data_IF_842373086332
#
_entry.id   IF_842373086332
#
_cell.length_a   1.000
_cell.length_b   1.000
_cell.length_c   1.000
_cell.angle_alpha   90.00
_cell.angle_beta   90.00
_cell.angle_gamma   90.00
#
_symmetry.space_group_name_H-M   'P 1'
#
loop_
_entity.id
_entity.type
_entity.pdbx_description
1 polymer ?
#
# COMPACT_ATOMS: atom_id res chain seq x y z
N UNK A 1 -48.92 -16.25 -16.70
CA UNK A 1 -47.92 -15.28 -17.30
C UNK A 1 -46.75 -14.96 -16.33
N UNK A 2 -45.63 -15.48 -16.26
CA UNK A 2 -44.55 -15.59 -15.04
C UNK A 2 -44.01 -13.76 -15.41
N UNK A 3 -44.63 -13.13 -14.93
CA UNK A 3 -43.67 -11.53 -15.23
C UNK A 3 -42.42 -11.59 -14.71
N UNK A 4 -41.64 -12.30 -15.94
CA UNK A 4 -39.88 -11.65 -14.99
C UNK A 4 -39.66 -10.56 -14.70
N UNK A 5 -39.96 -10.10 -13.26
CA UNK A 5 -39.91 -9.22 -12.62
C UNK A 5 -37.77 -8.65 -12.98
N UNK A 6 -37.71 -7.40 -13.75
CA UNK A 6 -36.67 -7.28 -14.10
C UNK A 6 -36.62 -6.19 -12.73
N UNK A 7 -35.05 -7.26 -12.27
CA UNK A 7 -34.22 -6.36 -11.11
C UNK A 7 -33.71 -5.54 -11.60
N UNK A 8 -33.33 -4.55 -11.18
CA UNK A 8 -32.49 -3.57 -11.28
C UNK A 8 -30.73 -3.96 -11.18
N UNK A 9 -29.73 -4.18 -11.83
CA UNK A 9 -28.24 -4.60 -11.79
C UNK A 9 -28.36 -3.95 -10.23
N UNK A 10 -27.67 -4.86 -9.58
CA UNK A 10 -27.39 -4.59 -8.01
C UNK A 10 -25.98 -3.13 -8.47
N UNK A 11 -26.56 -2.41 -7.59
CA UNK A 11 -25.20 -1.19 -7.69
C UNK A 11 -24.17 -1.74 -7.42
N UNK A 12 -22.87 -1.56 -8.52
CA UNK A 12 -21.62 -1.97 -8.44
C UNK A 12 -21.11 -1.06 -7.80
N UNK A 13 -20.75 -2.00 -6.55
CA UNK A 13 -19.03 -1.55 -5.63
C UNK A 13 -18.10 -0.81 -6.15
N UNK A 14 -16.91 0.07 -5.89
CA UNK A 14 -16.14 0.67 -6.33
C UNK A 14 -15.03 -0.24 -6.76
N UNK A 15 -15.00 -1.50 -6.54
CA UNK A 15 -14.48 -2.45 -6.47
C UNK A 15 -14.67 -3.63 -7.55
N UNK A 16 -14.12 -4.17 -8.51
CA UNK A 16 -15.22 -4.99 -9.37
C UNK A 16 -15.14 -6.46 -9.04
N UNK A 17 -16.60 -6.97 -9.16
CA UNK A 17 -16.71 -7.98 -9.36
C UNK A 17 -16.17 -9.36 -10.22
N UNK A 18 -15.03 -8.75 -10.85
CA UNK A 18 -14.03 -10.12 -11.74
C UNK A 18 -12.39 -9.61 -11.51
N UNK A 19 -11.82 -10.60 -11.80
CA UNK A 19 -10.58 -10.77 -11.67
C UNK A 19 -10.08 -9.46 -12.16
N UNK A 20 -9.17 -9.02 -11.49
CA UNK A 20 -8.53 -7.66 -12.01
C UNK A 20 -7.14 -7.16 -12.74
N UNK A 21 -6.96 -6.69 -13.81
CA UNK A 21 -5.75 -6.17 -14.68
C UNK A 21 -4.70 -5.85 -13.82
N UNK A 22 -3.33 -5.66 -14.08
CA UNK A 22 -2.16 -4.69 -13.37
C UNK A 22 -2.57 -3.59 -13.47
N UNK A 23 -2.95 -3.11 -14.46
CA UNK A 23 -3.39 -1.38 -14.76
C UNK A 23 -4.51 -0.74 -13.42
N UNK A 24 -5.61 -1.70 -13.44
CA UNK A 24 -6.59 -1.66 -12.39
C UNK A 24 -6.19 -1.63 -10.91
N UNK A 25 -4.90 -2.33 -10.50
CA UNK A 25 -4.46 -2.89 -9.51
C UNK A 25 -3.88 -1.82 -8.92
N UNK A 26 -3.07 -0.98 -9.93
CA UNK A 26 -2.41 0.36 -9.78
C UNK A 26 -3.61 1.77 -9.56
N UNK A 27 -4.36 2.11 -10.63
CA UNK A 27 -5.31 2.87 -10.59
C UNK A 27 -6.75 3.00 -9.56
N UNK A 28 -7.50 1.63 -9.01
CA UNK A 28 -8.23 1.43 -7.98
C UNK A 28 -7.30 1.34 -6.77
N UNK A 29 -6.20 1.25 -6.24
CA UNK A 29 -5.30 1.92 -5.09
C UNK A 29 -5.84 3.06 -4.69
N UNK A 30 -5.50 4.25 -6.00
CA UNK A 30 -5.14 5.66 -5.89
C UNK A 30 -6.73 6.17 -5.85
N UNK A 31 -7.58 5.17 -6.42
CA UNK A 31 -9.21 5.79 -6.23
C UNK A 31 -9.93 5.32 -5.15
N UNK A 32 -9.60 4.61 -4.49
CA UNK A 32 -10.35 4.38 -2.86
C UNK A 32 -10.07 5.08 -2.10
N UNK A 33 -8.92 5.97 -2.40
CA UNK A 33 -8.66 6.98 -1.37
C UNK A 33 -10.04 7.96 -1.67
N UNK A 34 -10.75 8.29 -2.76
CA UNK A 34 -12.26 9.18 -2.67
C UNK A 34 -12.97 8.38 -2.50
N UNK A 35 -12.97 7.53 -1.87
CA UNK A 35 -14.61 6.46 -2.07
C UNK A 35 -14.79 7.00 -0.32
N UNK A 36 -13.76 7.14 0.60
CA UNK A 36 -14.12 7.67 1.70
C UNK A 36 -12.73 7.94 2.26
N UNK A 37 -13.05 9.69 2.33
CA UNK A 37 -11.52 10.12 2.64
C UNK A 37 -11.47 10.28 4.21
N UNK A 38 -12.83 10.59 4.57
CA UNK A 38 -12.82 11.03 6.38
C UNK A 38 -12.10 9.92 6.79
N UNK A 39 -12.46 8.40 5.97
CA UNK A 39 -11.73 7.11 7.60
C UNK A 39 -10.48 7.05 6.90
N UNK A 40 -10.33 7.08 5.48
CA UNK A 40 -8.80 6.47 4.18
C UNK A 40 -7.68 7.76 5.20
N UNK A 41 -8.00 8.80 4.78
CA UNK A 41 -7.26 10.12 4.96
C UNK A 41 -7.26 10.54 6.51
N UNK A 42 -8.46 11.18 7.06
CA UNK A 42 -8.06 11.86 8.57
C UNK A 42 -7.74 10.68 9.46
N UNK A 43 -8.28 9.14 9.55
CA UNK A 43 -8.07 8.59 10.30
C UNK A 43 -6.36 8.40 10.24
N UNK A 44 -5.89 7.86 8.93
CA UNK A 44 -4.67 8.05 8.55
C UNK A 44 -3.53 8.80 8.75
N UNK A 45 -3.75 10.05 8.49
CA UNK A 45 -3.18 11.27 9.10
C UNK A 45 -2.90 11.52 10.56
N UNK A 46 -4.48 11.33 11.43
CA UNK A 46 -4.21 11.26 12.53
C UNK A 46 -3.37 10.80 13.20
N UNK A 47 -3.26 9.31 12.88
CA UNK A 47 -2.35 8.06 13.90
C UNK A 47 -1.31 8.72 13.12
N UNK A 48 -0.76 8.95 12.23
CA UNK A 48 0.53 9.14 11.42
C UNK A 48 0.95 10.18 12.73
N UNK A 49 0.25 11.22 12.89
CA UNK A 49 0.92 11.84 13.69
C UNK A 49 1.11 12.04 15.26
N UNK A 50 -0.08 11.16 15.25
CA UNK A 50 -0.04 10.42 17.02
C UNK A 50 1.66 9.23 16.68
N UNK A 51 2.03 8.78 16.23
CA UNK A 51 2.68 8.33 15.87
C UNK A 51 4.33 8.60 15.88
N UNK A 52 3.96 9.99 15.14
CA UNK A 52 5.29 10.90 15.07
C UNK A 52 5.33 11.39 15.83
N UNK A 53 4.34 12.27 16.61
CA UNK A 53 4.48 12.92 17.95
C UNK A 53 4.99 12.10 19.13
N UNK A 54 4.56 10.67 19.11
CA UNK A 54 4.82 10.01 20.34
C UNK A 54 6.52 9.29 20.43
N UNK A 55 6.67 9.29 19.38
CA UNK A 55 8.11 8.64 18.46
C UNK A 55 9.37 9.66 18.78
N UNK A 56 8.70 11.29 17.97
CA UNK A 56 9.50 12.26 18.65
C UNK A 56 9.95 12.71 20.01
N UNK A 57 8.73 12.15 20.98
CA UNK A 57 8.78 12.68 22.45
C UNK A 57 9.58 11.32 23.13
N UNK A 58 9.06 10.39 23.48
CA UNK A 58 9.91 8.94 23.95
C UNK A 58 11.34 9.21 23.02
N UNK A 59 11.91 9.47 21.76
CA UNK A 59 13.17 9.26 21.64
C UNK A 59 14.03 10.86 21.90
N UNK A 60 13.37 12.04 21.56
CA UNK A 60 13.42 13.30 22.82
C UNK A 60 13.95 13.07 23.91
N UNK A 61 13.33 12.56 24.74
CA UNK A 61 13.50 12.23 26.37
C UNK A 61 14.77 11.12 26.18
N UNK A 62 14.96 10.59 25.59
CA UNK A 62 15.90 9.48 25.68
C UNK A 62 17.17 10.20 25.31
N UNK A 63 17.35 10.92 24.17
CA UNK A 63 18.22 11.94 23.67
C UNK A 63 18.94 12.70 24.54
N UNK A 64 18.34 13.62 25.59
CA UNK A 64 18.17 14.28 26.15
C UNK A 64 19.07 14.12 27.54
N UNK A 65 17.99 12.67 27.72
CA UNK A 65 18.69 12.23 29.04
C UNK A 65 19.78 11.30 29.48
N UNK A 66 20.27 10.78 27.83
CA UNK A 66 21.64 9.93 27.93
C UNK A 66 22.76 10.79 27.04
N UNK A 67 22.34 12.15 26.14
CA UNK A 67 23.45 13.25 25.60
C UNK A 67 24.14 13.80 26.86
N UNK A 68 22.98 14.62 28.20
CA UNK A 68 23.38 15.33 29.07
C UNK A 68 24.72 14.60 30.03
N UNK A 69 24.09 13.18 30.09
CA UNK A 69 25.40 12.27 31.03
C UNK A 69 26.28 12.01 30.14
N UNK A 70 26.27 11.75 29.00
CA UNK A 70 27.30 11.78 28.07
C UNK A 70 28.62 12.87 28.28
N UNK A 71 27.54 14.24 28.17
CA UNK A 71 28.55 15.61 28.20
C UNK A 71 29.44 15.88 29.21
N UNK A 72 28.34 15.42 30.63
CA UNK A 72 29.05 15.66 31.79
C UNK A 72 30.28 15.40 32.09
N UNK A 73 31.11 14.15 31.89
CA UNK A 73 31.66 13.32 31.74
C UNK A 73 33.14 14.01 30.41
N UNK A 74 34.53 14.32 31.15
CA UNK A 74 35.43 14.35 30.09
C UNK A 74 36.01 12.93 29.16
N UNK A 75 36.17 13.09 28.20
CA UNK A 75 36.63 12.06 27.04
C UNK A 75 37.92 11.25 27.86
N UNK A 76 38.70 11.72 28.64
CA UNK A 76 39.62 11.14 29.45
C UNK A 76 39.51 10.35 30.65
N UNK A 77 38.30 10.21 31.38
CA UNK A 77 37.71 9.49 32.03
C UNK A 77 37.34 8.57 32.02
N UNK A 78 37.99 7.30 32.76
CA UNK A 78 37.63 6.13 33.06
C UNK A 78 36.54 5.51 32.81
N UNK A 79 35.62 6.18 33.12
CA UNK A 79 34.49 5.99 33.09
C UNK A 79 33.22 6.51 31.88
N UNK A 80 34.04 7.06 30.32
CA UNK A 80 33.85 7.41 29.33
C UNK A 80 33.29 6.47 28.37
N UNK A 81 34.33 5.34 28.61
CA UNK A 81 33.89 4.64 27.46
C UNK A 81 32.91 3.54 27.98
N UNK A 82 32.87 3.13 29.02
CA UNK A 82 30.99 2.54 29.63
C UNK A 82 29.88 3.73 29.50
N UNK A 83 30.09 4.76 29.60
CA UNK A 83 28.67 5.50 29.33
C UNK A 83 28.47 5.88 27.83
N UNK A 84 29.93 5.72 27.54
CA UNK A 84 29.28 5.66 26.04
C UNK A 84 28.76 5.24 24.88
N UNK A 85 29.20 3.70 25.62
CA UNK A 85 29.03 1.90 24.76
C UNK A 85 27.25 2.11 25.37
N UNK A 86 27.14 2.75 26.66
CA UNK A 86 25.73 2.47 27.54
C UNK A 86 24.81 3.82 26.46
N UNK A 87 25.29 4.88 26.06
CA UNK A 87 24.52 6.04 25.60
C UNK A 87 23.85 4.95 24.32
N UNK A 88 24.77 4.29 23.60
CA UNK A 88 24.87 3.57 22.16
C UNK A 88 24.08 2.48 22.31
N UNK A 89 23.48 1.50 23.47
CA UNK A 89 22.74 0.73 23.31
C UNK A 89 21.52 1.35 24.16
N UNK A 90 21.21 2.42 25.12
CA UNK A 90 19.93 2.91 25.48
C UNK A 90 19.45 3.37 24.33
N UNK A 91 19.89 4.11 23.20
CA UNK A 91 19.47 4.99 22.09
C UNK A 91 19.21 3.81 20.90
N UNK A 92 19.93 2.83 20.75
CA UNK A 92 19.45 1.73 20.27
C UNK A 92 18.45 0.77 20.79
N UNK A 93 18.15 0.61 22.00
CA UNK A 93 16.97 -0.10 22.50
C UNK A 93 15.64 0.64 22.90
N UNK A 94 15.97 2.24 22.81
CA UNK A 94 14.47 3.10 22.71
C UNK A 94 14.01 3.38 21.26
N UNK A 95 15.20 3.32 19.87
CA UNK A 95 14.74 3.41 18.90
C UNK A 95 14.42 1.80 18.59
N UNK A 96 14.55 0.55 18.71
CA UNK A 96 13.93 -0.23 18.02
C UNK A 96 12.44 -0.57 19.24
N UNK A 97 11.70 -0.02 20.43
CA UNK A 97 11.24 -0.17 20.99
C UNK A 97 10.11 1.23 19.89
N UNK A 98 10.25 2.13 19.60
CA UNK A 98 9.58 3.29 19.13
C UNK A 98 9.52 2.22 17.43
N UNK A 99 10.46 1.77 16.76
CA UNK A 99 10.48 0.87 15.60
C UNK A 99 9.19 -0.07 15.42
N UNK A 100 9.05 -0.49 17.20
CA UNK A 100 8.36 -2.34 17.10
C UNK A 100 7.45 -1.14 16.47
N UNK A 101 6.63 0.32 17.97
CA UNK A 101 5.33 0.56 18.08
C UNK A 101 5.19 0.86 16.47
N UNK A 102 5.90 1.69 15.97
CA UNK A 102 5.79 2.56 14.61
C UNK A 102 5.28 1.76 13.26
N UNK A 103 6.06 0.34 13.36
CA UNK A 103 5.67 -0.91 12.30
C UNK A 103 4.13 -1.61 13.00
N UNK A 104 3.98 -1.84 14.15
CA UNK A 104 2.66 -2.15 14.27
C UNK A 104 1.25 -1.40 14.28
N UNK A 105 1.55 -0.02 14.57
CA UNK A 105 0.24 1.00 13.92
C UNK A 105 0.66 0.90 12.22
N UNK A 106 1.19 1.00 11.67
CA UNK A 106 1.57 0.47 10.21
C UNK A 106 0.55 -0.79 10.18
N UNK A 107 0.80 -1.59 10.30
CA UNK A 107 -0.17 -3.22 10.28
C UNK A 107 -1.79 -2.76 10.77
N UNK A 108 -1.68 -2.02 12.12
CA UNK A 108 -2.95 -1.54 12.03
C UNK A 108 -3.60 -0.90 11.13
N UNK A 109 -3.31 -0.18 10.43
CA UNK A 109 -3.46 0.82 9.93
C UNK A 109 -4.16 -0.01 8.49
N UNK A 110 -3.05 -1.27 7.74
CA UNK A 110 -3.63 -2.13 6.75
C UNK A 110 -4.65 -3.18 7.11
N UNK A 111 -4.75 -3.22 8.50
CA UNK A 111 -6.06 -4.08 9.22
C UNK A 111 -7.87 -3.22 8.69
N UNK A 112 -7.31 -1.83 9.13
CA UNK A 112 -8.65 -0.87 8.78
C UNK A 112 -8.94 -0.84 7.48
N UNK A 113 -7.92 -0.53 6.65
CA UNK A 113 -7.84 -0.41 5.56
C UNK A 113 -8.05 -1.87 4.63
N UNK A 114 -7.94 -3.24 4.93
CA UNK A 114 -8.20 -4.03 4.97
C UNK A 114 -9.99 -4.16 4.80
N UNK A 115 -10.44 -4.37 5.85
CA UNK A 115 -11.34 -3.85 6.42
C UNK A 115 -12.59 -2.92 5.23
N UNK A 116 -11.60 -1.69 4.87
CA UNK A 116 -13.07 -0.86 4.88
C UNK A 116 -12.65 -1.47 2.85
N UNK A 117 -11.81 -1.78 2.26
CA UNK A 117 -11.94 -2.86 1.28
C UNK A 117 -12.86 -3.90 0.73
N UNK A 118 -13.18 -4.33 2.10
CA UNK A 118 -13.86 -5.44 1.94
C UNK A 118 -15.49 -4.62 2.06
N UNK A 119 -15.71 -3.74 2.75
CA UNK A 119 -16.96 -3.28 2.80
C UNK A 119 -17.23 -2.48 1.49
N UNK A 120 -15.87 -2.09 1.05
CA UNK A 120 -16.38 -1.25 -0.57
C UNK A 120 -16.28 -2.21 -1.51
N UNK A 121 -15.86 -3.39 -1.72
CA UNK A 121 -16.40 -4.60 -2.50
C UNK A 121 -17.64 -4.77 -2.95
N UNK A 122 -18.82 -4.98 -1.71
CA UNK A 122 -20.16 -5.83 -1.75
C UNK A 122 -20.90 -3.84 -1.35
N UNK A 123 -19.97 -2.89 -1.90
CA UNK A 123 -20.47 -1.49 -1.92
C UNK A 123 -21.32 -0.94 -1.15
N UNK A 124 -20.88 -1.13 -0.04
CA UNK A 124 -21.27 -0.62 1.69
C UNK A 124 -20.28 0.43 2.01
N UNK A 125 -20.75 1.38 2.52
CA UNK A 125 -19.55 2.10 2.91
C UNK A 125 -19.75 2.23 4.61
N UNK A 126 -18.85 1.84 5.03
CA UNK A 126 -18.70 1.53 6.37
C UNK A 126 -18.27 2.65 7.29
N UNK A 127 -18.64 3.04 8.58
CA UNK A 127 -17.89 4.43 9.33
C UNK A 127 -16.43 3.68 10.03
N UNK A 128 -15.84 4.56 10.88
CA UNK A 128 -14.79 3.80 11.20
C UNK A 128 -14.87 2.82 12.40
N UNK A 129 -16.32 3.16 13.47
CA UNK A 129 -16.47 2.51 14.10
C UNK A 129 -16.84 0.81 13.64
N UNK A 130 -17.36 0.73 12.56
CA UNK A 130 -17.51 -0.36 11.85
C UNK A 130 -16.33 -1.12 11.44
N UNK A 131 -15.63 -0.82 10.95
CA UNK A 131 -14.10 -1.14 10.53
C UNK A 131 -13.07 -1.37 11.59
N UNK A 132 -13.56 -0.85 12.79
CA UNK A 132 -12.48 -0.65 13.66
C UNK A 132 -13.01 -2.09 14.77
N UNK A 133 -14.24 -2.32 14.56
CA UNK A 133 -15.07 -3.85 15.16
C UNK A 133 -14.30 -5.17 14.12
N UNK A 134 -14.57 -4.55 13.27
CA UNK A 134 -14.23 -5.55 12.21
C UNK A 134 -12.79 -6.07 12.08
N UNK A 135 -11.91 -5.10 12.69
CA UNK A 135 -10.46 -5.01 12.23
C UNK A 135 -9.63 -6.07 14.06
N UNK A 136 -10.41 -5.15 15.40
CA UNK A 136 -10.43 -5.53 16.39
C UNK A 136 -9.76 -7.17 16.92
N UNK A 137 -10.52 -7.63 16.52
CA UNK A 137 -10.54 -9.30 16.60
C UNK A 137 -9.13 -9.99 16.16
N UNK A 138 -8.79 -9.11 14.98
CA UNK A 138 -7.45 -9.51 14.65
C UNK A 138 -6.10 -8.10 15.06
N UNK A 139 -6.23 -7.71 15.78
CA UNK A 139 -5.05 -6.42 16.36
C UNK A 139 -4.35 -7.70 16.82
N UNK A 140 -4.29 -8.62 17.68
CA UNK A 140 -2.97 -8.94 18.61
C UNK A 140 -2.30 -10.08 17.06
N UNK A 141 -3.17 -10.49 16.70
CA UNK A 141 -2.51 -11.33 15.53
C UNK A 141 -2.04 -10.09 14.41
N UNK A 142 -2.26 -8.74 13.83
CA UNK A 142 -1.75 -7.94 13.28
C UNK A 142 -0.31 -7.67 13.80
N UNK A 143 -0.60 -7.58 15.49
CA UNK A 143 0.47 -6.81 16.46
C UNK A 143 1.35 -7.85 16.12
N UNK A 144 1.18 -9.10 16.35
CA UNK A 144 2.27 -10.08 16.13
C UNK A 144 3.01 -10.45 14.65
N UNK A 145 2.32 -10.13 14.07
CA UNK A 145 2.48 -10.00 12.54
C UNK A 145 3.81 -8.55 12.16
N UNK A 146 3.04 -7.86 12.90
CA UNK A 146 4.31 -6.68 12.73
C UNK A 146 5.69 -6.09 13.57
N UNK A 147 5.36 -7.94 14.90
CA UNK A 147 6.06 -7.96 15.77
C UNK A 147 7.48 -8.19 14.97
N UNK A 148 7.19 -9.60 14.49
CA UNK A 148 8.20 -10.36 13.36
C UNK A 148 8.65 -9.64 12.73
N UNK A 149 8.19 -8.51 11.73
CA UNK A 149 8.87 -7.77 10.69
C UNK A 149 10.21 -6.77 11.35
N UNK A 150 9.67 -6.77 13.14
CA UNK A 150 11.25 -6.00 13.61
C UNK A 150 11.96 -6.73 14.19
N UNK A 151 11.94 -7.55 14.64
CA UNK A 151 12.82 -8.91 14.65
C UNK A 151 13.55 -9.35 13.63
N UNK A 152 12.73 -9.15 12.32
CA UNK A 152 13.59 -9.56 11.12
C UNK A 152 14.69 -8.37 11.00
N UNK A 153 14.14 -6.86 10.70
CA UNK A 153 15.11 -6.11 10.86
C UNK A 153 16.27 -6.08 11.76
N UNK A 154 15.65 -5.88 13.21
CA UNK A 154 16.65 -5.85 13.72
C UNK A 154 17.69 -7.04 14.16
N UNK A 155 17.31 -8.44 13.57
CA UNK A 155 18.36 -9.09 13.89
C UNK A 155 19.29 -9.21 12.51
N UNK A 156 18.73 -8.42 11.46
CA UNK A 156 19.60 -8.17 10.61
C UNK A 156 20.78 -7.13 10.95
N UNK A 157 20.33 -6.04 11.72
CA UNK A 157 21.31 -4.95 12.44
C UNK A 157 22.31 -6.22 13.34
N UNK A 158 21.59 -6.96 14.25
CA UNK A 158 22.75 -7.09 15.09
C UNK A 158 23.57 -8.09 14.31
N UNK A 159 22.86 -9.12 13.06
CA UNK A 159 24.02 -9.79 12.87
C UNK A 159 25.29 -8.80 12.14
N UNK A 160 25.03 -7.88 11.60
CA UNK A 160 26.06 -6.97 10.91
C UNK A 160 26.79 -6.13 11.96
N UNK A 161 25.81 -5.79 13.56
CA UNK A 161 26.90 -5.27 14.22
C UNK A 161 27.87 -6.25 15.19
N UNK A 162 27.57 -7.52 15.06
CA UNK A 162 28.33 -8.71 15.96
C UNK A 162 29.78 -8.80 14.20
N UNK A 163 29.41 -8.76 13.32
CA UNK A 163 30.59 -8.68 12.65
C UNK A 163 31.00 -8.03 12.65
N UNK A 164 30.76 -6.23 12.84
CA UNK A 164 31.92 -5.59 13.24
C UNK A 164 32.56 -5.41 14.41
N UNK A 165 31.86 -6.00 15.21
CA UNK A 165 32.18 -6.32 16.69
C UNK A 165 33.41 -7.12 16.87
N UNK A 166 33.31 -8.31 16.06
CA UNK A 166 33.99 -9.31 15.94
C UNK A 166 35.40 -8.96 15.37
N UNK A 167 35.26 -8.18 14.28
CA UNK A 167 36.32 -7.95 13.49
C UNK A 167 37.16 -7.38 14.50
N UNK A 168 36.67 -5.46 14.88
CA UNK A 168 37.18 -4.88 16.07
C UNK A 168 37.80 -5.85 16.93
N UNK A 169 37.32 -6.86 17.54
CA UNK A 169 37.83 -7.19 19.04
C UNK A 169 38.94 -8.62 18.15
N UNK A 170 38.94 -8.76 17.45
CA UNK A 170 39.68 -9.77 16.44
C UNK A 170 41.24 -8.95 15.90
N UNK A 171 41.64 -7.34 16.39
CA UNK A 171 42.41 -7.25 16.41
C UNK A 171 42.75 -6.17 14.48
N UNK A 172 41.77 -6.88 13.75
CA UNK A 172 41.60 -6.35 12.78
C UNK A 172 40.88 -4.82 12.05
N UNK A 173 40.93 -4.10 13.42
CA UNK A 173 40.03 -3.01 13.23
C UNK A 173 41.27 -1.68 13.13
N UNK A 174 43.03 -2.02 13.04
CA UNK A 174 43.54 -0.76 13.10
C UNK A 174 44.41 -0.81 11.36
N UNK A 175 44.05 -1.88 10.91
CA UNK A 175 44.58 -1.63 8.97
C UNK A 175 43.70 -1.31 8.10
N UNK A 176 44.04 -0.45 7.00
CA UNK A 176 43.01 0.28 6.03
C UNK A 176 42.38 -1.10 5.13
N UNK A 177 43.28 -1.90 5.09
CA UNK A 177 43.12 -3.31 4.25
C UNK A 177 41.97 -3.95 4.66
N UNK A 178 41.81 -4.17 6.31
CA UNK A 178 40.98 -4.68 6.30
C UNK A 178 39.60 -3.75 7.01
N UNK A 179 40.10 -2.21 7.13
CA UNK A 179 38.61 -1.39 7.47
C UNK A 179 37.86 -1.75 6.29
N UNK A 180 38.70 -1.48 4.68
CA UNK A 180 38.38 -1.52 3.27
C UNK A 180 37.45 -3.05 3.35
N UNK A 181 38.38 -4.27 3.97
CA UNK A 181 37.58 -5.57 3.79
C UNK A 181 36.11 -5.12 4.45
N UNK A 182 35.84 -4.97 5.69
CA UNK A 182 34.61 -4.77 6.50
C UNK A 182 33.70 -4.21 5.79
N UNK A 183 34.06 -2.92 5.19
CA UNK A 183 32.98 -1.97 4.32
C UNK A 183 32.29 -2.68 3.36
N UNK A 184 33.30 -3.32 2.64
CA UNK A 184 32.96 -4.66 1.62
C UNK A 184 31.87 -5.87 1.91
N UNK A 185 32.32 -6.56 3.05
CA UNK A 185 31.39 -7.62 3.63
C UNK A 185 30.23 -6.98 3.88
N UNK A 186 30.20 -5.65 4.33
CA UNK A 186 28.82 -5.01 4.29
C UNK A 186 28.02 -4.79 3.89
N UNK A 187 28.57 -4.62 2.89
CA UNK A 187 27.84 -3.85 1.72
C UNK A 187 27.32 -4.99 0.85
N UNK A 188 28.31 -6.00 1.37
CA UNK A 188 27.93 -7.44 0.40
C UNK A 188 26.52 -8.58 1.17
N UNK A 189 26.38 -8.18 2.33
CA UNK A 189 25.74 -8.43 3.49
C UNK A 189 23.99 -7.55 3.54
N UNK A 190 24.21 -6.18 3.11
CA UNK A 190 23.12 -5.31 2.98
C UNK A 190 22.86 -5.72 1.55
N UNK A 191 23.42 -5.93 0.53
CA UNK A 191 23.16 -6.31 -0.82
C UNK A 191 22.21 -7.60 -1.01
N UNK A 192 22.98 -8.91 -0.29
CA UNK A 192 22.46 -10.35 -0.12
C UNK A 192 20.97 -10.01 0.43
N UNK A 193 20.29 -8.84 1.44
CA UNK A 193 19.29 -8.82 2.01
C UNK A 193 18.03 -8.52 1.34
N UNK A 194 18.56 -7.44 0.26
CA UNK A 194 17.93 -7.35 -1.04
C UNK A 194 16.64 -7.91 -1.21
N UNK A 195 17.09 -9.07 -2.32
CA UNK A 195 16.44 -10.04 -2.86
C UNK A 195 15.23 -10.93 -1.66
N UNK A 196 15.96 -10.99 -0.65
CA UNK A 196 15.30 -11.90 0.52
C UNK A 196 14.18 -10.78 0.79
N UNK A 197 14.06 -9.73 1.27
CA UNK A 197 13.02 -8.56 2.02
C UNK A 197 12.14 -8.84 0.35
N UNK A 198 12.23 -8.21 -0.52
CA UNK A 198 11.75 -8.22 -2.01
C UNK A 198 10.94 -9.37 -1.77
N UNK A 199 11.48 -10.33 -1.52
CA UNK A 199 10.60 -11.61 -1.97
C UNK A 199 9.59 -11.91 -0.84
N UNK A 200 10.10 -11.60 0.95
CA UNK A 200 9.26 -12.11 1.99
C UNK A 200 8.31 -11.18 1.78
N UNK A 201 8.19 -9.80 1.94
CA UNK A 201 7.50 -8.80 1.78
C UNK A 201 6.39 -9.23 0.72
N UNK A 202 6.64 -9.57 -0.77
CA UNK A 202 5.64 -9.73 -1.87
C UNK A 202 4.70 -11.09 -0.67
N UNK A 203 5.60 -12.29 -0.66
CA UNK A 203 4.76 -13.36 -0.01
C UNK A 203 4.08 -13.01 0.82
N UNK A 204 3.95 -12.40 1.81
CA UNK A 204 3.74 -11.88 3.16
C UNK A 204 2.51 -10.80 2.98
N UNK A 205 2.49 -10.45 2.24
CA UNK A 205 1.74 -9.16 1.51
C UNK A 205 0.37 -9.05 1.58
N UNK A 206 -0.68 -10.31 1.72
CA UNK A 206 -1.72 -11.08 1.77
C UNK A 206 -2.15 -11.07 3.62
N UNK A 207 -1.01 -11.10 4.29
CA UNK A 207 -1.20 -11.63 5.81
C UNK A 207 -2.36 -10.52 6.42
N UNK A 208 -1.96 -9.31 6.35
CA UNK A 208 -3.01 -8.62 6.93
C UNK A 208 -4.63 -8.66 6.68
N UNK A 209 -4.62 -8.69 5.32
CA UNK A 209 -6.01 -8.85 4.52
C UNK A 209 -6.43 -10.35 5.11
N UNK A 210 -6.06 -11.28 4.84
CA UNK A 210 -6.24 -12.57 5.44
C UNK A 210 -6.62 -13.10 6.80
N UNK A 211 -5.80 -12.07 7.76
CA UNK A 211 -6.09 -11.97 9.37
C UNK A 211 -7.94 -11.46 9.78
N UNK A 212 -7.46 -9.85 8.62
CA UNK A 212 -8.80 -9.55 8.87
C UNK A 212 -9.96 -9.69 8.16
N UNK A 213 -9.81 -10.53 6.99
CA UNK A 213 -11.11 -10.15 6.39
C UNK A 213 -11.51 -11.96 6.32
N UNK A 214 -10.94 -12.52 7.08
CA UNK A 214 -10.52 -14.26 6.63
C UNK A 214 -10.90 -14.49 8.22
N UNK A 215 -10.60 -13.72 9.14
CA UNK A 215 -10.07 -14.10 10.58
C UNK A 215 -9.42 -15.21 10.76
N UNK A 216 -8.46 -15.75 9.76
CA UNK A 216 -7.66 -16.39 9.95
C UNK A 216 -6.54 -16.85 11.24
N UNK A 217 -6.33 -18.12 11.61
CA UNK A 217 -5.25 -18.09 12.62
C UNK A 217 -4.01 -17.75 12.12
N UNK A 218 -2.98 -17.26 13.20
CA UNK A 218 -1.85 -16.50 12.58
C UNK A 218 -1.13 -17.11 11.73
N UNK A 219 -0.60 -18.58 12.10
CA UNK A 219 -0.20 -19.66 10.85
C UNK A 219 -0.93 -19.52 9.63
N UNK A 220 -2.47 -20.34 9.87
CA UNK A 220 -3.19 -20.03 8.32
C UNK A 220 -2.64 -18.80 7.28
N UNK A 221 -2.47 -18.04 7.76
CA UNK A 221 -2.07 -15.97 7.00
C UNK A 221 -0.97 -16.73 6.36
N UNK A 222 0.31 -17.03 7.57
CA UNK A 222 1.47 -17.60 6.61
C UNK A 222 1.32 -18.29 5.42
N UNK A 223 0.56 -19.09 5.73
CA UNK A 223 0.31 -19.94 4.54
C UNK A 223 -0.07 -20.21 3.52
N UNK A 224 -1.35 -19.26 3.61
CA UNK A 224 -2.70 -19.21 2.97
C UNK A 224 -1.81 -17.81 2.09
N UNK A 225 -1.81 -16.82 2.18
CA UNK A 225 -0.65 -15.66 1.48
C UNK A 225 0.40 -16.33 0.83
N UNK A 226 1.01 -17.43 0.88
CA UNK A 226 1.96 -17.95 0.23
C UNK A 226 1.54 -18.99 -0.95
N UNK A 227 0.33 -19.35 -0.87
CA UNK A 227 -0.45 -19.77 -1.48
C UNK A 227 -0.76 -19.37 -2.35
N UNK A 228 -1.82 -18.44 -2.02
CA UNK A 228 -2.11 -16.65 -3.27
C UNK A 228 -1.68 -16.10 -3.84
N UNK A 229 -0.21 -16.45 -3.53
CA UNK A 229 0.96 -15.48 -4.35
C UNK A 229 1.84 -15.96 -4.96
N UNK A 230 0.88 -18.04 -5.29
CA UNK A 230 1.92 -18.72 -5.53
C UNK A 230 1.57 -18.27 -7.42
N UNK A 231 2.48 -17.85 -8.33
CA UNK A 231 2.07 -17.57 -9.50
C UNK A 231 1.58 -16.15 -9.80
N UNK A 232 1.64 -15.23 -9.15
CA UNK A 232 1.44 -13.85 -9.57
C UNK A 232 2.17 -12.97 -8.78
N UNK A 233 3.43 -13.72 -8.75
CA UNK A 233 4.26 -13.11 -7.44
C UNK A 233 5.13 -11.53 -8.10
N UNK A 234 5.57 -11.67 -9.53
CA UNK A 234 5.74 -10.57 -10.11
C UNK A 234 4.58 -9.13 -10.38
N UNK A 235 3.16 -9.72 -10.44
CA UNK A 235 2.18 -8.62 -10.06
C UNK A 235 2.17 -8.26 -8.73
N UNK A 236 2.26 -9.21 -8.04
CA UNK A 236 2.25 -8.52 -6.52
C UNK A 236 3.29 -7.34 -6.60
N UNK A 237 4.54 -8.19 -6.77
CA UNK A 237 5.80 -7.49 -6.08
C UNK A 237 5.19 -5.69 -6.86
N UNK A 238 5.68 -6.05 -8.81
CA UNK A 238 5.52 -4.78 -9.56
C UNK A 238 4.60 -3.76 -9.25
N UNK A 239 2.79 -3.80 -8.99
CA UNK A 239 1.89 -3.07 -7.83
C UNK A 239 2.58 -2.59 -6.84
N UNK A 240 2.96 -3.35 -6.10
CA UNK A 240 3.73 -2.60 -4.82
C UNK A 240 5.01 -1.73 -5.19
N UNK A 241 6.06 -2.15 -6.00
CA UNK A 241 6.99 -1.58 -6.15
C UNK A 241 6.70 -0.39 -6.94
N UNK A 242 5.65 0.24 -7.85
CA UNK A 242 5.65 0.94 -8.52
C UNK A 242 4.52 1.72 -8.23
N UNK A 243 3.81 1.33 -7.32
CA UNK A 243 3.25 2.58 -5.70
C UNK A 243 4.20 3.35 -5.31
N UNK A 244 5.04 2.27 -4.66
CA UNK A 244 5.80 3.04 -3.92
C UNK A 244 7.17 4.00 -4.82
N UNK A 245 7.36 3.44 -5.96
CA UNK A 245 8.01 4.42 -6.99
C UNK A 245 7.68 5.55 -7.05
N UNK A 246 6.37 5.55 -6.99
CA UNK A 246 5.39 6.95 -7.88
C UNK A 246 5.36 7.25 -6.01
N UNK A 247 5.31 6.86 -4.90
CA UNK A 247 5.09 7.63 -3.48
C UNK A 247 6.25 8.26 -3.52
N UNK A 248 7.63 7.65 -3.81
CA UNK A 248 9.10 7.53 -3.31
C UNK A 248 9.19 9.17 -4.21
N UNK A 249 9.14 9.38 -5.45
CA UNK A 249 9.32 10.29 -6.30
C UNK A 249 8.67 11.24 -5.41
N UNK A 250 7.18 11.23 -5.05
CA UNK A 250 6.57 12.68 -4.44
C UNK A 250 7.00 13.31 -3.25
N UNK A 251 7.49 12.09 -3.09
CA UNK A 251 8.21 12.28 -0.99
C UNK A 251 9.62 13.08 -1.58
N UNK A 252 10.39 12.96 -2.43
CA UNK A 252 11.45 13.30 -3.24
C UNK A 252 11.26 15.07 -3.74
N UNK A 253 10.21 15.09 -4.43
CA UNK A 253 9.81 16.63 -4.31
C UNK A 253 9.41 17.22 -3.61
N UNK A 254 9.14 16.32 -2.40
CA UNK A 254 9.21 17.17 -1.34
C UNK A 254 9.81 17.67 -0.21
N UNK A 255 11.18 16.57 0.27
CA UNK A 255 12.32 16.70 0.35
C UNK A 255 12.96 17.35 -0.03
N UNK A 256 13.51 17.27 -1.06
CA UNK A 256 14.75 18.21 -1.57
C UNK A 256 14.60 19.53 -1.04
N UNK A 257 13.72 20.22 -1.83
CA UNK A 257 13.51 21.56 -1.84
C UNK A 257 13.58 21.48 0.16
N UNK A 258 13.30 21.19 0.66
CA UNK A 258 13.01 21.32 2.00
C UNK A 258 14.06 21.00 2.69
N UNK A 259 15.13 20.27 2.41
CA UNK A 259 16.51 19.76 2.80
C UNK A 259 17.01 21.09 2.50
N UNK A 260 17.57 21.94 0.73
CA UNK A 260 18.22 22.47 0.50
C UNK A 260 17.81 23.77 1.35
N UNK A 261 16.39 24.65 1.42
CA UNK A 261 16.14 25.25 2.44
C UNK A 261 16.55 25.31 3.95
N UNK A 262 16.34 24.14 4.46
CA UNK A 262 17.02 23.80 5.63
C UNK A 262 18.40 23.96 5.89
N UNK A 263 19.28 23.60 4.73
CA UNK A 263 20.54 24.09 4.77
C UNK A 263 21.14 25.29 4.13
N UNK A 264 19.97 26.11 3.69
CA UNK A 264 20.52 27.77 3.42
C UNK A 264 19.79 28.28 4.84
N UNK A 265 19.18 27.78 5.19
CA UNK A 265 18.47 29.02 6.50
C UNK A 265 19.35 28.61 7.86
N UNK A 266 19.93 27.08 7.78
CA UNK A 266 21.00 26.99 9.29
C UNK A 266 22.04 27.84 8.97
N UNK A 267 22.32 28.13 7.84
CA UNK A 267 23.63 29.24 7.76
C UNK A 267 23.16 30.29 8.10
N UNK A 268 22.01 30.97 7.98
CA UNK A 268 21.51 32.34 8.10
C UNK A 268 21.24 32.59 9.38
N UNK A 269 20.58 31.75 9.85
CA UNK A 269 20.00 31.75 10.94
C UNK A 269 20.94 31.42 12.09
N UNK A 270 21.88 30.45 12.38
CA UNK A 270 23.05 30.06 13.15
C UNK A 270 24.09 30.08 12.42
N UNK A 271 24.92 30.89 12.09
CA UNK A 271 26.31 30.94 11.18
C UNK A 271 27.13 30.61 11.98
N UNK A 272 27.14 30.66 13.72
CA UNK A 272 28.06 30.48 14.32
C UNK A 272 27.67 28.89 15.34
N UNK A 273 26.56 28.63 15.07
CA UNK A 273 25.96 28.07 16.24
C UNK A 273 25.27 28.63 17.72
N UNK A 274 24.95 29.96 17.08
CA UNK A 274 24.52 30.71 18.61
C UNK A 274 23.03 29.81 19.05
N UNK A 275 23.08 30.02 20.02
CA UNK A 275 21.71 29.43 21.13
C UNK A 275 20.33 30.33 21.83
N UNK A 276 20.30 31.37 20.57
CA UNK A 276 19.32 32.48 20.40
C UNK A 276 18.30 31.63 20.10
N UNK A 277 17.22 31.50 21.71
CA UNK A 277 16.31 30.66 21.10
C UNK A 277 15.05 31.27 20.21
N UNK A 278 15.09 32.30 20.00
CA UNK A 278 14.18 32.95 18.96
C UNK A 278 15.02 32.62 17.58
N UNK A 279 16.00 32.73 17.00
CA UNK A 279 16.76 32.24 16.08
C UNK A 279 16.03 30.61 15.93
N UNK A 280 16.51 29.92 17.05
CA UNK A 280 16.28 28.18 16.92
C UNK A 280 14.73 28.41 16.42
N UNK A 281 13.90 29.22 16.86
CA UNK A 281 12.38 29.09 16.77
C UNK A 281 11.95 29.02 15.44
N UNK A 282 12.31 30.43 15.24
CA UNK A 282 12.15 30.75 13.80
C UNK A 282 12.91 29.57 12.42
N UNK A 283 13.90 29.07 12.52
CA UNK A 283 14.32 27.65 11.98
C UNK A 283 13.20 26.42 12.08
N UNK A 284 12.80 26.37 12.85
CA UNK A 284 11.95 25.02 14.25
C UNK A 284 10.71 25.40 12.64
N UNK A 285 10.18 26.04 13.06
CA UNK A 285 8.70 26.83 12.45
C UNK A 285 8.93 26.57 10.49
N UNK A 286 10.34 27.28 10.23
CA UNK A 286 10.53 27.04 8.51
C UNK A 286 10.70 26.23 8.07
N UNK A 287 11.31 24.97 9.02
CA UNK A 287 10.21 23.31 8.31
C UNK A 287 9.94 22.46 9.12
N UNK A 288 9.00 23.33 9.84
CA UNK A 288 7.36 22.37 9.73
C UNK A 288 6.76 22.35 9.14
N UNK A 289 6.41 23.49 7.78
CA UNK A 289 5.85 23.61 6.55
C UNK A 289 5.95 22.42 5.84
N UNK A 290 7.03 21.65 5.33
CA UNK A 290 7.66 21.06 4.63
C UNK A 290 7.07 19.72 5.51
N UNK A 291 7.40 19.62 6.95
CA UNK A 291 7.10 18.37 7.44
C UNK A 291 6.07 18.02 7.87
N UNK A 292 5.21 18.76 7.46
CA UNK A 292 3.63 18.37 7.38
C UNK A 292 2.96 17.74 6.47
N UNK A 293 3.80 18.28 5.36
CA UNK A 293 3.51 18.06 3.85
C UNK A 293 4.01 16.45 4.02
N UNK A 294 5.35 16.18 4.12
CA UNK A 294 6.36 14.79 4.57
C UNK A 294 5.15 13.94 5.01
N UNK A 295 4.50 14.34 6.40
CA UNK A 295 3.34 13.52 7.29
C UNK A 295 2.35 13.33 6.46
N UNK A 296 1.59 13.74 5.85
CA UNK A 296 0.93 14.00 4.85
C UNK A 296 1.13 12.85 3.71
N UNK A 297 2.06 12.74 3.16
CA UNK A 297 2.53 12.08 1.91
C UNK A 297 2.58 10.73 2.45
N UNK A 298 3.40 10.62 3.71
CA UNK A 298 3.38 9.01 4.21
C UNK A 298 2.32 8.40 4.39
N UNK A 299 1.35 9.11 5.22
CA UNK A 299 -0.16 8.57 5.30
C UNK A 299 -0.40 8.32 4.03
N UNK A 300 -0.74 8.93 3.12
CA UNK A 300 -1.02 8.83 1.72
C UNK A 300 -0.49 7.08 1.52
N UNK A 301 1.13 6.98 1.44
CA UNK A 301 1.11 5.93 0.42
C UNK A 301 1.23 4.95 1.40
N UNK A 302 0.93 5.02 2.95
CA UNK A 302 0.51 3.62 3.90
C UNK A 302 -0.90 3.20 3.20
N UNK A 303 -2.28 4.11 3.23
CA UNK A 303 -3.08 3.63 2.93
C UNK A 303 -3.12 3.43 1.53
N UNK A 304 -2.35 3.62 0.46
CA UNK A 304 -2.40 3.47 -0.99
C UNK A 304 -1.70 2.16 -1.20
N UNK A 305 -0.61 1.67 -0.35
CA UNK A 305 0.36 0.79 -0.28
C UNK A 305 -1.24 -0.49 0.21
N UNK A 306 -1.18 -0.29 1.13
CA UNK A 306 -2.34 -1.27 2.08
C UNK A 306 -3.57 -1.71 1.15
N UNK A 307 -4.12 -0.43 0.61
CA UNK A 307 -5.26 -0.67 -0.14
C UNK A 307 -4.97 -1.81 -1.32
N UNK A 308 -3.79 -1.50 -2.16
CA UNK A 308 -2.77 -2.23 -3.46
C UNK A 308 -3.04 -3.45 -3.08
N UNK A 309 -2.19 -4.11 -1.47
CA UNK A 309 -2.20 -5.37 -0.91
C UNK A 309 -3.80 -5.90 -1.01
N UNK A 310 -4.63 -5.41 -0.32
CA UNK A 310 -5.72 -6.15 -0.42
C UNK A 310 -6.58 -6.42 -1.55
N UNK A 311 -6.29 -5.08 -2.42
CA UNK A 311 -6.90 -5.67 -4.00
C UNK A 311 -5.95 -7.07 -4.54
N UNK A 312 -4.71 -6.87 -4.82
CA UNK A 312 -3.91 -8.16 -4.64
C UNK A 312 -4.31 -9.13 -4.43
N UNK A 313 -4.98 -9.17 -2.89
CA UNK A 313 -5.60 -9.88 -1.98
C UNK A 313 -7.09 -10.85 -3.23
N UNK A 314 -7.74 -10.03 -2.80
CA UNK A 314 -9.08 -9.96 -3.71
C UNK A 314 -9.43 -10.65 -4.95
N UNK A 315 -8.44 -10.25 -5.64
CA UNK A 315 -8.01 -10.39 -6.93
C UNK A 315 -7.28 -11.94 -7.10
N UNK A 316 -6.49 -12.49 -6.26
CA UNK A 316 -5.91 -13.76 -6.09
C UNK A 316 -7.20 -14.67 -5.46
N UNK A 317 -7.75 -14.01 -4.83
CA UNK A 317 -9.09 -15.26 -4.10
C UNK A 317 -10.01 -14.99 -5.44
N UNK A 318 -10.56 -13.88 -6.17
CA UNK A 318 -11.13 -13.87 -7.89
C UNK A 318 -10.80 -15.14 -8.51
N UNK A 319 -9.77 -15.23 -8.72
CA UNK A 319 -8.71 -15.72 -9.79
C UNK A 319 -8.84 -17.39 -9.37
N UNK A 320 -8.81 -17.80 -8.18
CA UNK A 320 -8.50 -19.39 -7.50
C UNK A 320 -9.58 -19.49 -7.01
N UNK A 321 -10.16 -19.10 -6.31
CA UNK A 321 -11.51 -19.68 -5.28
C UNK A 321 -12.56 -19.05 -5.56
N UNK A 322 -13.15 -18.19 -6.67
CA UNK A 322 -14.21 -17.48 -7.26
C UNK A 322 -14.81 -16.66 -6.35
N UNK A 323 -13.80 -16.04 -5.68
CA UNK A 323 -14.65 -15.24 -4.66
C UNK A 323 -15.44 -13.78 -5.33
N UNK A 324 -15.14 -13.98 -6.57
CA UNK A 324 -16.18 -12.93 -7.00
C UNK A 324 -17.58 -13.38 -7.71
N UNK A 325 -18.02 -14.24 -7.11
CA UNK A 325 -19.17 -15.40 -7.80
C UNK A 325 -19.85 -15.24 -5.98
N UNK A 326 -19.03 -15.26 -4.95
CA UNK A 326 -19.36 -15.24 -3.55
C UNK A 326 -20.19 -13.60 -3.03
N UNK A 327 -19.21 -13.05 -3.37
CA UNK A 327 -19.80 -11.23 -3.56
C UNK A 327 -20.93 -10.81 -4.29
N UNK A 328 -20.74 -11.60 -5.50
CA UNK A 328 -22.16 -11.20 -6.53
C UNK A 328 -23.21 -11.61 -5.43
N UNK A 329 -23.48 -12.62 -4.77
CA UNK A 329 -24.42 -13.48 -4.45
C UNK A 329 -24.68 -13.13 -3.33
N UNK A 330 -23.64 -12.63 -2.53
CA UNK A 330 -24.17 -12.14 -1.33
C UNK A 330 -24.78 -10.88 -1.71
N UNK A 331 -24.48 -9.76 -2.55
CA UNK A 331 -24.70 -8.37 -2.48
C UNK A 331 -26.25 -8.64 -3.09
N UNK A 332 -26.55 -9.78 -4.24
CA UNK A 332 -27.60 -10.42 -4.60
C UNK A 332 -28.86 -10.67 -3.68
N UNK A 333 -28.21 -11.31 -2.47
CA UNK A 333 -29.26 -11.95 -1.38
C UNK A 333 -29.98 -10.87 -0.80
N UNK A 334 -28.92 -10.00 -0.25
CA UNK A 334 -28.76 -8.47 0.08
C UNK A 334 -29.80 -7.59 -0.60
N UNK A 335 -30.08 -7.77 -1.42
CA UNK A 335 -30.93 -6.46 -2.26
C UNK A 335 -32.06 -7.58 -2.41
N UNK A 336 -32.29 -8.54 -2.20
CA UNK A 336 -33.54 -9.55 -2.13
C UNK A 336 -34.06 -9.02 -0.62
N UNK A 337 -33.60 -8.80 0.22
CA UNK A 337 -33.97 -7.89 1.63
C UNK A 337 -33.52 -9.03 2.63
N UNK A 338 -32.71 -10.46 2.38
CA UNK A 338 -32.26 -10.45 3.92
C UNK A 338 -31.81 -10.11 4.86
N UNK A 339 -31.80 -10.53 5.93
CA UNK A 339 -31.33 -10.14 7.31
C UNK A 339 -29.76 -10.47 7.13
N UNK A 340 -28.98 -9.48 8.12
CA UNK A 340 -27.52 -9.74 8.16
C UNK A 340 -27.05 -11.30 8.99
N UNK A 341 -28.48 -11.79 9.57
CA UNK A 341 -27.73 -13.03 10.08
C UNK A 341 -27.73 -13.86 9.44
N UNK A 342 -29.09 -14.18 8.28
CA UNK A 342 -28.85 -14.93 6.79
C UNK A 342 -27.89 -15.28 6.06
N UNK A 343 -27.36 -13.24 5.82
CA UNK A 343 -26.64 -13.14 4.80
C UNK A 343 -25.17 -13.93 5.01
N UNK A 344 -24.79 -14.17 6.27
CA UNK A 344 -23.86 -14.48 6.82
C UNK A 344 -22.02 -13.22 6.10
N UNK A 345 -20.66 -13.75 6.65
CA UNK A 345 -19.98 -13.15 6.10
C UNK A 345 -19.21 -13.54 4.63
N UNK A 346 -19.26 -12.83 3.69
CA UNK A 346 -18.85 -13.23 2.47
C UNK A 346 -17.38 -14.00 2.08
N UNK A 347 -16.77 -13.44 3.23
CA UNK A 347 -15.55 -13.47 2.83
C UNK A 347 -14.83 -14.87 3.67
N UNK A 348 -15.67 -15.97 4.21
CA UNK A 348 -15.54 -17.10 4.65
C UNK A 348 -14.95 -17.91 3.61
N UNK A 349 -13.68 -18.64 3.95
CA UNK A 349 -13.63 -19.61 2.73
C UNK A 349 -14.16 -21.24 3.01
N UNK A 350 -14.68 -21.31 1.60
CA UNK A 350 -15.12 -22.84 0.96
C UNK A 350 -14.32 -23.48 1.15
N UNK A 351 -14.14 -24.84 1.66
CA UNK A 351 -12.75 -25.48 1.82
C UNK A 351 -13.13 -26.43 0.51
N UNK A 352 -13.97 -26.23 -0.37
CA UNK A 352 -14.05 -27.19 -1.47
C UNK A 352 -13.10 -26.68 -2.66
N UNK A 353 -13.36 -25.31 -2.63
CA UNK A 353 -12.79 -23.91 -3.98
C UNK A 353 -11.50 -23.52 -3.39
N UNK A 354 -10.75 -23.61 -2.14
CA UNK A 354 -9.70 -23.12 -1.19
C UNK A 354 -8.99 -23.66 -1.77
N UNK A 355 -7.41 -22.70 -1.88
CA UNK A 355 -6.53 -23.61 -2.66
C UNK A 355 -5.22 -24.02 -1.73
N UNK A 356 -5.37 -25.44 -1.68
CA UNK A 356 -4.76 -26.05 -0.65
C UNK A 356 -3.15 -26.66 -1.02
N UNK A 357 -3.01 -27.04 -2.18
CA UNK A 357 -1.41 -27.17 -2.67
C UNK A 357 -1.25 -26.99 -4.18
N UNK A 358 -1.85 -27.60 -5.08
CA UNK A 358 -1.72 -27.38 -6.74
C UNK A 358 -1.32 -25.81 -7.12
N UNK A 359 -0.66 -25.85 -7.54
CA UNK A 359 -0.10 -24.36 -9.24
C UNK A 359 -1.43 -24.13 -9.49
N UNK A 360 -1.86 -22.57 -8.81
CA UNK A 360 -3.02 -22.58 -9.42
C UNK A 360 -3.21 -23.15 -10.77
N UNK A 361 -4.32 -23.23 -11.50
CA UNK A 361 -4.52 -23.42 -13.46
C UNK A 361 -3.99 -22.29 -13.94
N UNK A 362 -3.08 -22.09 -14.78
CA UNK A 362 -2.29 -21.32 -15.45
C UNK A 362 -3.31 -20.91 -16.55
N UNK A 363 -4.04 -19.69 -16.33
CA UNK A 363 -5.28 -19.18 -17.17
C UNK A 363 -4.13 -19.00 -18.28
N UNK A 364 -4.54 -20.12 -19.36
CA UNK A 364 -4.34 -20.18 -20.76
C UNK A 364 -4.74 -18.57 -21.29
N UNK A 365 -3.93 -17.53 -21.72
CA UNK A 365 -4.09 -17.10 -23.06
C UNK A 365 -5.07 -17.03 -23.53
N UNK A 366 -6.42 -16.21 -24.67
CA UNK A 366 -7.26 -16.62 -25.30
C UNK A 366 -6.73 -17.48 -26.27
N UNK A 367 -5.66 -16.73 -27.36
CA UNK A 367 -4.78 -17.34 -28.37
C UNK A 367 -4.37 -18.61 -28.09
N UNK A 368 -3.78 -19.07 -26.62
CA UNK A 368 -3.53 -20.14 -26.86
C UNK A 368 -4.42 -21.20 -26.25
N UNK A 369 -5.96 -20.60 -25.89
CA UNK A 369 -6.93 -21.82 -26.12
C UNK A 369 -7.44 -21.82 -27.84
N UNK A 370 -7.31 -20.78 -28.74
CA UNK A 370 -7.78 -20.46 -30.13
C UNK A 370 -6.87 -21.53 -30.82
N UNK A 371 -5.35 -21.87 -30.45
CA UNK A 371 -4.71 -23.36 -30.98
C UNK A 371 -4.69 -24.19 -30.38
N UNK A 372 -5.30 -24.84 -29.25
CA UNK A 372 -5.83 -26.25 -28.66
C UNK A 372 -7.40 -26.29 -29.56
N UNK A 373 -7.82 -25.36 -30.54
CA UNK A 373 -9.38 -26.09 -31.08
C UNK A 373 -8.56 -26.76 -32.70
N UNK A 374 -7.18 -26.39 -32.90
CA UNK A 374 -6.75 -27.39 -33.67
C UNK A 374 -5.90 -28.73 -33.82
N UNK A 375 -6.33 -29.26 -32.88
CA UNK A 375 -5.44 -30.74 -32.63
C UNK A 375 -6.65 -31.23 -33.24
N UNK A 376 -5.98 -32.20 -33.79
CA UNK A 376 -6.87 -33.40 -34.65
C UNK A 376 -7.07 -34.01 -33.80
N UNK A 377 -8.84 -34.03 -33.67
CA UNK A 377 -9.68 -35.56 -33.10
C UNK A 377 -9.13 -37.20 -33.55
N UNK A 378 -8.41 -37.72 -32.52
CA UNK A 378 -8.55 -38.91 -32.91
C UNK A 378 -9.50 -39.84 -32.18
N UNK A 379 -10.33 -40.33 -33.81
CA UNK A 379 -11.27 -41.51 -33.73
C UNK A 379 -10.72 -42.73 -33.75
N UNK A 380 -11.23 -43.97 -32.63
CA UNK A 380 -10.93 -44.93 -32.23
C UNK A 380 -11.35 -45.89 -33.43
N UNK A 381 -9.80 -46.34 -34.13
CA UNK A 381 -9.95 -47.35 -35.41
C UNK A 381 -10.73 -48.29 -35.86
N UNK A 382 -10.44 -48.35 -36.62
CA UNK A 382 -11.19 -49.18 -37.71
C UNK A 382 -10.05 -49.00 -38.98
N UNK A 383 -9.25 -50.79 -38.95
CA UNK A 383 -8.34 -51.55 -40.29
C UNK A 383 -9.23 -51.35 -41.05
N UNK A 384 -8.09 -50.18 -42.29
CA UNK A 384 -8.32 -50.18 -44.15
C UNK A 384 -6.95 -51.12 -44.30
N UNK A 385 -7.22 -51.68 -45.27
CA UNK A 385 -6.29 -52.88 -46.05
C UNK A 385 -5.11 -51.97 -47.21
N UNK A 386 -4.20 -52.59 -47.35
CA UNK A 386 -2.58 -52.22 -48.02
C UNK A 386 -2.68 -51.72 -49.50
N UNK A 387 -2.14 -50.86 -49.76
CA UNK A 387 -2.53 -50.02 -51.19
C UNK A 387 -2.22 -50.60 -52.48
N UNK A 388 -2.93 -50.43 -53.14
CA UNK A 388 -3.10 -51.02 -54.44
C UNK A 388 -2.52 -49.31 -55.56
N UNK A 389 -1.64 -49.81 -56.02
CA UNK A 389 -1.19 -49.08 -57.35
C UNK A 389 -1.57 -48.84 -58.31
N UNK A 390 -1.44 -47.63 -58.94
CA UNK A 390 -1.92 -46.97 -60.43
C UNK A 390 -0.89 -45.97 -60.69
N UNK A 391 -0.64 -46.15 -62.06
CA UNK A 391 0.68 -45.73 -63.10
C UNK A 391 0.77 -44.33 -63.20
N UNK A 392 2.17 -44.22 -63.99
CA UNK A 392 2.58 -43.42 -63.84
C UNK A 392 2.14 -41.67 -65.00
N UNK A 393 2.58 -40.58 -64.39
CA UNK A 393 2.69 -39.33 -65.38
C UNK A 393 2.00 -38.30 -66.11
N UNK A 394 2.25 -37.50 -66.02
CA UNK A 394 2.37 -36.25 -67.15
C UNK A 394 3.17 -34.88 -66.11
N UNK A 395 4.09 -34.39 -66.79
CA UNK A 395 5.08 -33.28 -66.26
C UNK A 395 4.25 -31.94 -66.91
N UNK A 396 4.28 -30.66 -66.02
CA UNK A 396 4.80 -29.68 -65.94
C UNK A 396 5.05 -28.59 -64.93
N UNK A 397 6.24 -27.53 -65.45
CA UNK A 397 7.58 -27.32 -64.84
C UNK A 397 7.23 -26.76 -63.86
N UNK A 398 8.51 -26.96 -63.09
CA UNK A 398 8.97 -26.17 -62.24
C UNK A 398 9.11 -24.51 -61.68
N UNK A 399 8.44 -23.79 -60.94
CA UNK A 399 8.98 -22.50 -60.40
C UNK A 399 10.08 -22.61 -59.44
N UNK A 400 11.36 -21.94 -59.61
CA UNK A 400 11.48 -21.65 -58.61
C UNK A 400 11.91 -20.92 -57.43
N UNK A 401 11.90 -21.31 -56.14
CA UNK A 401 11.73 -19.73 -54.71
C UNK A 401 12.93 -18.88 -55.03
N UNK A 402 12.82 -17.33 -55.01
CA UNK A 402 14.05 -16.86 -54.19
C UNK A 402 14.16 -16.93 -53.15
N UNK A 403 15.60 -16.78 -52.71
CA UNK A 403 15.76 -16.88 -50.72
C UNK A 403 15.74 -15.95 -50.39
N UNK A 404 16.21 -15.61 -49.45
CA UNK A 404 15.88 -14.06 -48.42
C UNK A 404 17.16 -12.83 -48.81
N UNK A 405 16.85 -12.01 -48.94
CA UNK A 405 17.42 -10.85 -49.30
C UNK A 405 17.82 -10.31 -47.92
N UNK A 406 19.05 -9.88 -47.66
CA UNK A 406 19.86 -8.92 -46.53
C UNK A 406 18.83 -7.63 -46.60
N UNK A 407 19.66 -6.96 -45.26
CA UNK A 407 19.14 -5.58 -45.42
C UNK A 407 20.31 -4.79 -46.02
N UNK A 408 20.74 -3.63 -46.50
CA UNK A 408 21.31 -2.33 -46.52
C UNK A 408 20.87 -1.58 -45.55
N UNK A 409 22.73 -1.08 -45.33
CA UNK A 409 23.00 0.17 -44.25
C UNK A 409 21.66 1.61 -44.64
N UNK A 410 21.93 2.47 -43.59
CA UNK A 410 20.83 3.84 -43.93
C UNK A 410 21.91 4.50 -44.64
N UNK A 411 21.28 5.52 -45.17
CA UNK A 411 21.62 6.59 -46.66
C UNK A 411 20.79 7.94 -46.25
N UNK A 412 21.22 8.89 -45.63
CA UNK A 412 20.54 10.19 -44.80
C UNK A 412 19.53 10.83 -46.04
N UNK A 413 18.87 11.66 -45.34
CA UNK A 413 18.20 12.35 -46.58
C UNK A 413 18.39 13.92 -46.28
N UNK A 414 18.24 14.21 -47.17
CA UNK A 414 18.38 16.09 -47.20
C UNK A 414 17.18 16.65 -46.46
N UNK A 415 17.54 18.09 -45.99
CA UNK A 415 16.67 18.65 -44.65
C UNK A 415 15.76 19.56 -46.05
N UNK A 416 14.51 19.10 -45.19
CA UNK A 416 12.95 19.70 -45.79
C UNK A 416 12.96 20.89 -45.37
N UNK A 417 12.14 21.89 -46.12
CA UNK A 417 12.10 23.73 -45.60
C UNK A 417 10.99 23.77 -44.50
N UNK A 418 11.50 25.34 -43.89
CA UNK A 418 10.61 25.38 -42.89
C UNK A 418 8.97 25.68 -43.44
N UNK A 419 7.98 25.17 -42.44
CA UNK A 419 6.56 25.01 -42.54
C UNK A 419 6.11 26.75 -42.26
N UNK A 420 4.86 27.37 -42.80
CA UNK A 420 4.18 28.57 -42.75
C UNK A 420 3.53 28.39 -41.19
N UNK A 421 3.79 29.02 -39.91
CA UNK A 421 3.29 28.93 -38.95
C UNK A 421 1.53 28.68 -39.31
N UNK A 422 1.58 27.38 -38.34
CA UNK A 422 0.17 27.41 -38.54
C UNK A 422 -0.70 27.83 -36.85
N UNK A 423 -1.71 28.70 -37.29
CA UNK A 423 -2.35 29.72 -36.40
C UNK A 423 -2.75 28.68 -35.24
N UNK A 424 -2.37 29.41 -33.99
CA UNK A 424 -3.25 28.42 -32.71
C UNK A 424 -4.75 27.98 -32.72
N UNK A 425 -5.36 27.07 -32.31
CA UNK A 425 -6.92 26.55 -32.88
C UNK A 425 -7.34 27.62 -32.14
N UNK A 426 -8.81 27.95 -32.61
CA UNK A 426 -9.46 28.93 -31.94
C UNK A 426 -10.21 28.40 -30.88
N UNK A 427 -10.52 28.76 -29.78
CA UNK A 427 -11.27 28.33 -29.22
C UNK A 427 -12.51 28.03 -29.09
N UNK A 428 -13.36 26.91 -28.89
CA UNK A 428 -15.04 26.55 -29.14
C UNK A 428 -15.53 28.25 -28.37
N UNK A 429 -16.72 28.75 -28.73
CA UNK A 429 -17.37 29.74 -27.94
C UNK A 429 -18.19 29.47 -26.69
N UNK A 430 -17.45 29.51 -25.97
CA UNK A 430 -18.52 29.24 -24.84
C UNK A 430 -19.92 30.01 -24.82
N UNK A 431 -20.82 28.96 -24.67
CA UNK A 431 -22.53 29.69 -24.21
C UNK A 431 -22.38 30.44 -23.45
N UNK A 432 -23.68 31.85 -24.10
CA UNK A 432 -23.83 32.79 -22.98
C UNK A 432 -23.99 32.02 -21.47
N UNK A 433 -23.41 32.80 -20.60
CA UNK A 433 -23.76 33.26 -19.32
C UNK A 433 -25.27 32.83 -19.44
N UNK A 434 -25.72 32.58 -19.01
CA UNK A 434 -27.39 32.16 -17.75
C UNK A 434 -27.16 32.88 -16.64
N UNK A 435 -27.51 34.06 -16.46
CA UNK A 435 -27.83 35.06 -15.09
C UNK A 435 -27.62 33.96 -13.83
N UNK A 436 -27.55 34.45 -12.89
CA UNK A 436 -27.82 33.65 -11.64
C UNK A 436 -29.52 34.07 -11.35
N UNK A 437 -29.79 32.98 -11.36
CA UNK A 437 -31.23 32.84 -10.87
C UNK A 437 -31.69 33.17 -9.61
N UNK A 438 -31.97 34.23 -9.19
CA UNK A 438 -32.39 34.62 -7.94
C UNK A 438 -32.84 33.54 -6.82
N UNK A 439 -32.05 33.47 -5.81
CA UNK A 439 -32.53 32.46 -4.73
C UNK A 439 -34.22 32.73 -4.60
N UNK A 440 -34.89 31.62 -3.89
CA UNK A 440 -36.34 32.02 -3.71
C UNK A 440 -36.20 32.18 -2.05
N UNK A 441 -37.24 33.05 -1.96
CA UNK A 441 -37.18 34.05 -0.18
C UNK A 441 -37.00 32.97 0.55
N UNK A 442 -36.63 33.24 1.36
CA UNK A 442 -36.42 32.59 2.77
C UNK A 442 -37.75 32.41 3.44
N UNK A 443 -38.10 31.20 3.99
CA UNK A 443 -38.95 30.57 4.47
C UNK A 443 -39.81 31.47 5.59
N UNK A 444 -40.54 32.19 6.36
CA UNK A 444 -40.83 33.05 6.85
C UNK A 444 -40.69 32.43 7.89
N UNK A 445 -39.72 33.01 9.29
CA UNK A 445 -39.55 33.12 10.44
C UNK A 445 -40.97 32.22 11.36
N UNK A 446 -40.39 31.59 12.08
CA UNK A 446 -42.09 30.95 12.98
C UNK A 446 -42.06 32.18 13.94
N UNK A 447 -43.58 32.51 14.43
CA UNK A 447 -44.05 33.94 15.44
C UNK A 447 -43.15 32.90 16.61
N UNK A 448 -42.40 34.22 17.27
CA UNK A 448 -41.87 33.95 18.63
C UNK A 448 -43.23 34.10 19.84
N UNK A 449 -43.39 33.13 19.95
CA UNK A 449 -44.33 32.37 21.11
C UNK A 449 -43.48 33.19 22.30
N UNK A 450 -43.61 33.86 23.02
CA UNK A 450 -43.14 33.82 24.21
C UNK A 450 -43.67 32.89 25.01
N UNK A 451 -43.12 31.64 25.45
CA UNK A 451 -43.47 30.78 26.10
C UNK A 451 -42.52 31.17 27.13
N UNK A 452 -43.17 31.84 28.65
CA UNK A 452 -42.92 31.68 29.91
C UNK A 452 -42.46 30.25 30.38
N UNK A 453 -41.27 30.29 30.24
CA UNK A 453 -40.59 28.47 30.90
C UNK A 453 -40.67 28.96 32.93
N UNK A 454 -41.91 28.46 33.36
CA UNK A 454 -42.28 28.29 34.51
C UNK A 454 -41.16 27.09 35.09
N UNK A 455 -39.90 27.06 34.78
CA UNK A 455 -39.30 26.40 35.53
C UNK A 455 -38.62 26.38 36.54
N UNK A 456 -39.08 25.76 37.42
CA UNK A 456 -38.68 25.90 39.26
C UNK A 456 -37.15 25.06 39.62
N UNK A 457 -36.04 25.27 39.88
CA UNK A 457 -35.09 24.57 40.05
C UNK A 457 -35.37 23.84 41.84
N UNK A 458 -35.25 22.74 41.76
CA UNK A 458 -35.57 21.86 43.18
C UNK A 458 -34.33 22.31 44.11
N UNK A 459 -34.52 23.23 45.41
CA UNK A 459 -33.56 22.71 46.46
C UNK A 459 -33.43 24.18 46.40
N UNK A 460 -34.06 24.93 47.64
CA UNK A 460 -33.50 25.48 49.21
C UNK A 460 -35.72 26.29 49.42
N UNK A 461 -35.34 25.20 50.78
CA UNK A 461 -36.57 25.21 51.73
C UNK A 461 -36.14 26.74 52.38
N UNK A 462 -37.67 26.87 53.00
CA UNK A 462 -37.66 27.57 54.30
C UNK A 462 -37.52 28.97 54.32
N UNK A 463 -38.24 29.85 54.27
CA UNK A 463 -38.22 30.98 54.65
C UNK A 463 -39.27 32.49 54.52
N UNK A 464 -40.21 32.79 55.10
CA UNK A 464 -40.19 34.00 54.80
C UNK A 464 -41.33 34.96 55.82
N UNK A 465 -42.13 35.65 56.16
CA UNK A 465 -41.83 37.34 55.15
C UNK A 465 -41.83 38.33 55.54
N UNK A 466 -42.01 39.49 55.07
CA UNK A 466 -42.24 40.72 55.47
C UNK A 466 -42.97 41.58 53.99
#
# INVERSE_FOLDING_TARGET
MSGQTWTPAPKRGIIPLHPLTFGMLLSRSFAALRHNPKVLFGFGVVIQLAVVVLSATVMGFVFVTTFTRLESLSPSSADFEAVFAGTIAMNLVAGLAVGIASIAFTALMQGVVAAEIGFAAIGVKAGLGTLWRRMVPSFWRLAGFASLSVVFVFGVIVIVFLIIAGFVAGGLGNSIEAIGGIIILVVVVILATIPLVVWLTTKLLLVPSILVLERATFREAFVRSWRLTRGRFWTAWGVTFLIGAIMGVAMQLVSLPATLLGSMFSTVIAPTGSSDTGAIMGFVFALLAPQILLLVLQAITLVVQSTAGTLVYLDSRMRYEGLDQALIGHVERRDLGWTEEQLGDPFVVDPSKAVTSAPPPKQVPEWAMMSAGYGTQEYPGQPYPAPQQYPAQQQYPAQPYPAPQQYPAQQQYPAQAPYPAQQPPRAPAQPPYSTPSTPPPAPAAPPTTSAESTWAAPGTGGEGPA
#
